data_IF_690793345037
#
_entry.id   IF_690793345037
#
_cell.length_a   1.000
_cell.length_b   1.000
_cell.length_c   1.000
_cell.angle_alpha   90.00
_cell.angle_beta   90.00
_cell.angle_gamma   90.00
#
_symmetry.space_group_name_H-M   'P 1'
#
loop_
_entity.id
_entity.type
_entity.pdbx_description
1 polymer ?
#
# COMPACT_ATOMS: atom_id res chain seq x y z
N UNK A 1 0.53 -3.38 13.82
CA UNK A 1 0.76 -2.18 12.90
C UNK A 1 -0.81 -2.72 11.72
N UNK A 2 -1.59 -2.26 12.16
CA UNK A 2 -2.97 -2.86 11.48
C UNK A 2 -3.69 -1.57 10.37
N UNK A 3 -4.39 -1.37 9.73
CA UNK A 3 -4.50 -0.58 8.42
C UNK A 3 -5.78 0.26 9.79
N UNK A 4 -6.22 -0.11 10.00
CA UNK A 4 -7.59 0.13 11.08
C UNK A 4 -7.10 1.38 11.91
N UNK A 5 -6.29 0.98 12.47
CA UNK A 5 -5.16 1.34 13.61
C UNK A 5 -4.61 2.34 13.00
N UNK A 6 -3.82 2.15 11.48
CA UNK A 6 -3.61 3.61 11.38
C UNK A 6 -4.16 4.83 10.89
N UNK A 7 -5.67 4.43 10.53
CA UNK A 7 -6.61 5.13 9.74
C UNK A 7 -7.37 5.85 10.90
N UNK A 8 -7.14 5.45 12.28
CA UNK A 8 -8.09 5.83 13.33
C UNK A 8 -6.69 7.22 14.03
N UNK A 9 -5.19 6.54 13.74
CA UNK A 9 -4.22 7.87 13.81
C UNK A 9 -4.35 8.51 13.16
N UNK A 10 -4.73 8.74 12.32
CA UNK A 10 -4.61 9.70 11.23
C UNK A 10 -5.58 10.56 11.58
N UNK A 11 -7.07 10.20 11.60
CA UNK A 11 -8.19 10.75 11.79
C UNK A 11 -7.97 12.07 12.89
N UNK A 12 -6.90 12.07 13.62
CA UNK A 12 -6.72 12.64 15.03
C UNK A 12 -5.56 13.60 14.45
N UNK A 13 -4.89 13.86 13.19
CA UNK A 13 -4.41 14.54 13.12
C UNK A 13 -4.78 15.74 12.43
N UNK A 14 -4.55 17.27 12.50
CA UNK A 14 -4.88 17.98 12.03
C UNK A 14 -4.45 18.23 10.31
N UNK A 15 -3.60 17.82 9.42
CA UNK A 15 -3.89 17.89 8.48
C UNK A 15 -4.62 16.92 7.69
N UNK A 16 -5.47 15.63 8.44
CA UNK A 16 -6.62 15.17 7.72
C UNK A 16 -7.63 15.66 8.41
N UNK A 17 -7.69 16.41 9.23
CA UNK A 17 -8.79 17.01 9.49
C UNK A 17 -8.96 18.17 8.48
N UNK A 18 -8.09 19.23 8.33
CA UNK A 18 -8.23 20.04 7.62
C UNK A 18 -8.69 19.87 6.07
N UNK A 19 -7.99 18.24 5.35
CA UNK A 19 -8.30 17.86 4.37
C UNK A 19 -9.97 17.59 4.07
N UNK A 20 -10.48 16.76 5.16
CA UNK A 20 -11.44 16.05 4.61
C UNK A 20 -12.66 17.38 4.86
N UNK A 21 -12.35 18.35 5.62
CA UNK A 21 -12.79 19.46 5.63
C UNK A 21 -13.63 20.66 4.41
N UNK A 22 -12.31 20.50 3.86
CA UNK A 22 -12.29 20.85 1.80
C UNK A 22 -12.71 19.59 1.05
N UNK A 23 -12.96 18.41 1.23
CA UNK A 23 -12.88 17.79 0.57
C UNK A 23 -13.38 16.50 1.29
N UNK A 24 -15.15 16.60 1.09
CA UNK A 24 -15.87 16.17 1.90
C UNK A 24 -16.20 14.69 1.21
N UNK A 25 -15.95 14.60 -0.13
CA UNK A 25 -16.39 13.28 -0.89
C UNK A 25 -15.09 12.50 -1.20
N UNK A 26 -13.63 12.69 -0.56
CA UNK A 26 -12.74 11.66 -0.53
C UNK A 26 -12.58 10.93 0.18
N UNK A 27 -11.99 9.37 -0.10
CA UNK A 27 -12.22 7.86 0.39
C UNK A 27 -11.01 7.52 0.52
N UNK A 28 -10.32 6.41 1.64
CA UNK A 28 -9.65 5.67 1.74
C UNK A 28 -9.41 4.79 0.65
N UNK A 29 -8.92 4.32 -0.67
CA UNK A 29 -8.85 3.62 -1.77
C UNK A 29 -7.41 2.52 -1.89
N UNK A 30 -6.45 3.03 -1.28
CA UNK A 30 -5.10 1.97 -1.16
C UNK A 30 -4.23 2.52 -0.37
N UNK A 31 -3.03 1.99 0.24
CA UNK A 31 -2.03 1.89 0.68
C UNK A 31 -1.28 1.48 0.32
N UNK A 32 0.15 1.99 0.49
CA UNK A 32 1.52 1.63 -0.15
C UNK A 32 2.12 1.43 1.65
N UNK A 33 3.19 0.48 1.74
CA UNK A 33 3.89 0.23 3.13
C UNK A 33 5.17 -0.76 2.40
N UNK A 34 5.65 0.24 3.42
CA UNK A 34 7.34 -0.07 2.84
C UNK A 34 8.08 -0.98 4.42
N UNK A 35 8.38 -2.02 4.82
CA UNK A 35 8.76 -2.92 5.67
C UNK A 35 10.02 -3.52 5.82
N UNK A 36 10.74 -3.02 6.74
CA UNK A 36 12.10 -3.49 7.09
C UNK A 36 12.90 -2.42 7.50
N UNK A 37 13.72 -1.81 6.74
CA UNK A 37 14.57 -0.85 7.33
C UNK A 37 13.73 0.75 6.89
N UNK A 38 13.40 1.08 8.13
CA UNK A 38 12.86 2.45 8.08
C UNK A 38 11.28 2.24 7.99
N UNK A 39 10.55 1.39 8.62
CA UNK A 39 8.97 1.48 8.16
C UNK A 39 8.49 2.51 7.90
N UNK A 40 7.91 2.15 6.59
CA UNK A 40 7.16 3.69 6.59
C UNK A 40 5.38 3.27 5.90
N UNK A 41 4.53 3.92 5.77
CA UNK A 41 3.21 3.69 5.35
C UNK A 41 2.60 4.93 4.53
N UNK A 42 1.86 4.87 3.29
CA UNK A 42 1.47 5.80 3.33
C UNK A 42 -0.19 5.62 2.37
N UNK A 43 -0.74 6.35 3.58
CA UNK A 43 -2.22 5.86 2.88
C UNK A 43 -3.11 7.11 2.27
N UNK A 44 -3.83 6.32 0.93
CA UNK A 44 -4.21 7.04 -0.03
C UNK A 44 -5.43 7.01 -0.32
N UNK A 45 -5.90 8.92 -0.30
CA UNK A 45 -7.62 9.04 -0.42
C UNK A 45 -7.68 9.68 -1.88
N UNK A 46 -9.07 8.88 -2.54
CA UNK A 46 -9.06 9.50 -4.00
C UNK A 46 -10.38 10.99 -3.66
N UNK A 47 -9.80 11.37 -4.29
CA UNK A 47 -11.30 12.45 -4.90
C UNK A 47 -11.69 12.98 -6.06
N UNK A 48 -13.24 11.66 -5.79
CA UNK A 48 -13.89 11.99 -6.85
C UNK A 48 -13.97 13.01 -8.09
N UNK A 49 -14.18 14.51 -7.49
CA UNK A 49 -15.19 15.49 -7.95
C UNK A 49 -13.40 16.20 -8.10
N UNK A 50 -12.44 16.03 -8.58
CA UNK A 50 -10.76 16.03 -8.77
C UNK A 50 -9.94 15.31 -9.43
N UNK A 51 -10.88 13.86 -9.81
CA UNK A 51 -10.05 13.15 -10.19
C UNK A 51 -7.95 12.95 -9.51
N UNK A 52 -8.12 12.94 -8.69
CA UNK A 52 -7.12 13.01 -7.57
C UNK A 52 -6.55 11.98 -6.61
N UNK A 53 -5.21 11.70 -6.49
CA UNK A 53 -4.82 11.24 -5.33
C UNK A 53 -4.51 11.64 -4.50
N UNK A 54 -4.34 11.53 -3.06
CA UNK A 54 -3.69 12.66 -1.73
C UNK A 54 -3.53 11.15 -0.91
N UNK A 55 -2.17 11.44 -0.98
CA UNK A 55 -1.60 10.49 0.14
C UNK A 55 -1.32 11.49 1.63
N UNK A 56 -1.35 10.25 2.53
CA UNK A 56 -0.97 10.94 4.16
C UNK A 56 -0.18 9.78 4.89
N UNK A 57 1.51 10.55 4.69
CA UNK A 57 2.46 9.73 5.17
C UNK A 57 2.77 9.44 7.01
N UNK A 58 2.35 8.17 7.20
CA UNK A 58 2.38 7.89 8.59
C UNK A 58 3.66 7.81 9.05
N UNK A 59 4.07 7.99 10.16
CA UNK A 59 3.40 8.50 11.45
C UNK A 59 2.69 9.41 11.42
N UNK A 60 3.51 10.46 11.08
CA UNK A 60 3.14 11.75 11.02
C UNK A 60 2.15 12.70 10.85
N UNK A 61 1.21 11.95 9.87
CA UNK A 61 -0.02 12.32 9.05
C UNK A 61 0.10 13.37 7.92
N UNK A 62 1.44 13.05 7.13
CA UNK A 62 1.97 14.60 6.42
C UNK A 62 1.28 14.28 5.13
N UNK A 63 0.77 15.58 4.59
CA UNK A 63 -0.18 14.62 3.78
C UNK A 63 0.86 15.61 2.42
N UNK A 64 1.31 14.75 1.40
CA UNK A 64 1.76 14.25 0.16
C UNK A 64 0.60 14.49 -1.06
N UNK A 65 0.73 15.70 -2.06
CA UNK A 65 -0.19 15.32 -3.05
C UNK A 65 0.27 14.89 -4.17
N UNK A 66 -0.52 14.15 -4.33
CA UNK A 66 -0.53 12.97 -5.96
C UNK A 66 -1.06 13.83 -7.07
N UNK A 67 -0.72 13.77 -8.15
CA UNK A 67 -1.52 14.39 -8.96
C UNK A 67 -1.54 13.44 -10.42
N UNK A 68 -2.42 12.54 -10.25
CA UNK A 68 -2.23 11.40 -10.87
C UNK A 68 -3.86 10.91 -11.76
N UNK A 69 -4.19 11.21 -12.96
CA UNK A 69 -5.28 10.91 -13.85
C UNK A 69 -5.51 9.12 -13.14
N UNK A 70 -6.11 8.98 -11.95
CA UNK A 70 -6.36 7.78 -11.80
C UNK A 70 -7.94 7.60 -12.05
N UNK A 71 -8.62 7.14 -13.38
CA UNK A 71 -10.15 6.89 -12.91
C UNK A 71 -10.86 5.95 -12.43
N UNK A 72 -11.68 5.30 -11.77
CA UNK A 72 -12.64 4.10 -11.27
C UNK A 72 -12.09 3.91 -9.86
N UNK A 73 -11.25 4.94 -8.70
CA UNK A 73 -10.58 3.60 -7.39
C UNK A 73 -11.82 4.09 -6.72
N UNK A 74 -12.19 2.36 -6.19
CA UNK A 74 -12.99 2.08 -5.53
C UNK A 74 -12.45 2.35 -3.77
N UNK A 75 -13.63 2.56 -2.93
CA UNK A 75 -13.25 2.91 -1.79
C UNK A 75 -13.30 1.29 -1.10
N UNK A 76 -12.22 1.48 0.22
CA UNK A 76 -11.65 0.32 0.87
C UNK A 76 -13.00 0.59 2.12
N UNK A 77 -13.53 -0.21 2.28
CA UNK A 77 -14.65 0.15 3.21
C UNK A 77 -14.22 -0.94 4.26
N UNK A 78 -14.62 -2.38 4.05
CA UNK A 78 -14.30 -3.30 4.96
C UNK A 78 -12.43 -3.51 5.77
N UNK A 79 -12.57 -3.41 6.61
CA UNK A 79 -11.28 -3.16 7.40
C UNK A 79 -10.80 -4.28 8.09
N UNK A 80 -11.54 -5.13 7.98
CA UNK A 80 -11.66 -6.52 8.60
C UNK A 80 -10.50 -7.57 7.68
N UNK A 81 -9.27 -7.55 7.61
CA UNK A 81 -8.62 -7.95 6.70
C UNK A 81 -8.36 -9.70 7.30
N UNK A 82 -7.84 -10.35 6.20
CA UNK A 82 -7.35 -11.69 6.70
C UNK A 82 -5.89 -11.67 6.65
N UNK A 83 -5.63 -10.70 6.15
CA UNK A 83 -3.58 -10.31 5.90
C UNK A 83 -3.44 -9.49 5.94
N UNK A 84 -3.23 -8.71 6.90
CA UNK A 84 -3.28 -7.07 7.55
C UNK A 84 -1.85 -6.51 7.21
N UNK A 85 -1.07 -5.82 7.48
CA UNK A 85 -0.11 -4.73 7.67
C UNK A 85 0.91 -6.11 8.53
N UNK A 86 0.26 -6.44 9.25
CA UNK A 86 1.48 -7.01 10.87
C UNK A 86 1.20 -8.56 10.49
N UNK A 87 0.62 -9.15 9.46
CA UNK A 87 0.83 -10.72 8.90
C UNK A 87 1.61 -10.66 7.67
N UNK A 88 2.18 -9.27 7.43
CA UNK A 88 3.26 -9.50 5.74
C UNK A 88 4.15 -10.10 5.82
N UNK A 89 5.05 -9.65 6.84
CA UNK A 89 6.51 -10.21 7.06
C UNK A 89 6.11 -12.25 7.31
N UNK A 90 5.38 -12.58 7.80
CA UNK A 90 4.80 -14.27 7.89
C UNK A 90 4.24 -14.66 6.88
N UNK A 91 3.36 -13.80 6.31
CA UNK A 91 2.51 -14.02 5.02
C UNK A 91 4.02 -14.80 3.51
N UNK A 92 4.80 -13.80 3.72
CA UNK A 92 6.09 -14.02 2.79
C UNK A 92 7.11 -14.19 3.00
N UNK A 93 7.27 -15.45 4.39
CA UNK A 93 8.10 -16.40 4.51
C UNK A 93 9.23 -15.71 5.86
N UNK A 94 8.89 -14.68 6.29
CA UNK A 94 9.80 -14.43 7.04
C UNK A 94 11.45 -13.83 6.62
N UNK A 95 11.25 -13.87 5.42
CA UNK A 95 12.99 -14.37 5.27
C UNK A 95 13.74 -12.81 4.77
N UNK A 96 12.48 -12.01 4.08
CA UNK A 96 12.90 -10.89 3.25
C UNK A 96 13.42 -9.81 4.05
N UNK A 97 14.08 -8.98 3.30
CA UNK A 97 14.73 -7.69 4.51
C UNK A 97 14.36 -6.64 4.46
N UNK A 98 13.42 -6.52 2.75
CA UNK A 98 12.68 -5.35 2.64
C UNK A 98 11.28 -6.14 1.81
N UNK A 99 10.01 -5.38 2.20
CA UNK A 99 8.73 -5.78 1.76
C UNK A 99 8.26 -4.79 1.21
N UNK A 100 7.91 -4.06 0.02
CA UNK A 100 7.02 -3.04 -0.52
C UNK A 100 5.69 -3.62 -0.60
N UNK A 101 4.39 -3.28 -0.30
CA UNK A 101 3.23 -3.85 -0.23
C UNK A 101 2.21 -2.84 -0.75
N UNK A 102 1.71 -2.72 -1.89
CA UNK A 102 0.22 -1.71 -2.24
C UNK A 102 -0.67 -2.84 -2.00
N UNK A 103 -1.78 -2.30 -0.95
CA UNK A 103 -3.02 -2.62 -0.91
C UNK A 103 -3.87 -2.11 -1.84
N UNK A 104 -4.17 -2.09 -2.97
CA UNK A 104 -5.28 -1.81 -4.24
C UNK A 104 -6.12 -3.22 -4.35
N UNK A 105 -7.66 -2.68 -4.14
CA UNK A 105 -8.79 -3.42 -4.81
C UNK A 105 -8.80 -4.59 -4.11
N UNK A 106 -8.53 -4.80 -2.68
CA UNK A 106 -8.75 -5.75 -2.11
C UNK A 106 -7.61 -6.80 -1.88
N UNK A 107 -6.72 -6.93 -2.46
CA UNK A 107 -5.30 -7.59 -2.96
C UNK A 107 -3.75 -6.75 -2.30
N UNK A 108 -2.83 -7.22 -1.68
CA UNK A 108 -1.63 -7.07 -1.56
C UNK A 108 -0.83 -7.37 -2.62
N UNK A 109 -0.44 -6.53 -3.53
CA UNK A 109 1.10 -6.43 -4.34
C UNK A 109 2.39 -6.30 -3.81
N UNK A 110 2.70 -7.20 -3.65
CA UNK A 110 4.18 -7.46 -2.67
C UNK A 110 5.14 -7.87 -3.93
N UNK A 111 6.53 -6.76 -3.19
CA UNK A 111 7.86 -7.12 -3.82
C UNK A 111 8.67 -7.30 -2.66
N UNK A 112 9.03 -8.11 -2.76
CA UNK A 112 10.33 -8.71 -1.44
C UNK A 112 11.63 -8.60 -1.92
N UNK A 113 12.52 -8.11 -1.42
CA UNK A 113 13.88 -8.05 -1.30
C UNK A 113 14.33 -8.58 -0.50
N UNK A 114 15.89 -9.34 -0.76
CA UNK A 114 17.09 -9.67 -0.23
C UNK A 114 17.98 -9.62 -0.57
N UNK A 115 18.53 -8.29 -0.78
CA UNK A 115 19.89 -8.14 -1.66
C UNK A 115 19.33 -7.92 -2.84
N UNK A 116 20.23 -8.92 -3.69
CA UNK A 116 19.40 -8.93 -4.90
C UNK A 116 18.67 -9.23 -5.89
N UNK A 117 17.94 -10.05 -4.83
CA UNK A 117 17.20 -11.18 -4.67
C UNK A 117 15.87 -10.42 -4.56
N UNK A 118 15.06 -10.55 -5.58
CA UNK A 118 13.96 -10.05 -5.76
C UNK A 118 12.81 -11.68 -6.25
N UNK A 119 11.54 -10.91 -5.16
CA UNK A 119 10.37 -12.08 -5.33
C UNK A 119 8.93 -11.02 -5.19
N UNK A 120 8.27 -11.24 -6.06
CA UNK A 120 6.85 -10.89 -6.03
C UNK A 120 5.76 -11.83 -6.12
N UNK A 121 4.60 -11.28 -5.23
CA UNK A 121 3.57 -12.17 -4.89
C UNK A 121 2.30 -11.50 -4.30
N UNK A 122 1.14 -11.93 -4.94
CA UNK A 122 -0.22 -11.47 -4.84
C UNK A 122 -1.07 -12.76 -3.66
N UNK A 123 -1.47 -11.39 -2.50
CA UNK A 123 -1.98 -12.17 -1.63
C UNK A 123 -3.49 -11.31 -1.68
N UNK A 124 -4.47 -12.11 -1.36
CA UNK A 124 -5.89 -11.54 -1.63
C UNK A 124 -6.11 -11.27 0.41
N UNK A 125 -6.44 -10.10 0.36
CA UNK A 125 -6.36 -9.64 1.65
C UNK A 125 -7.23 -10.07 2.57
N UNK A 126 -8.57 -10.28 1.92
CA UNK A 126 -9.45 -10.93 3.07
C UNK A 126 -9.46 -12.96 3.27
N UNK A 127 -9.25 -13.35 1.72
CA UNK A 127 -9.45 -14.50 1.51
C UNK A 127 -8.07 -15.23 2.15
N UNK A 128 -6.53 -14.35 1.97
CA UNK A 128 -5.68 -14.92 2.38
C UNK A 128 -4.82 -15.90 1.11
N UNK A 129 -5.56 -16.10 -0.01
CA UNK A 129 -5.13 -16.86 -1.29
C UNK A 129 -3.46 -16.13 -1.62
N UNK A 130 -2.86 -16.92 -1.98
CA UNK A 130 -1.60 -16.51 -2.09
C UNK A 130 -1.11 -16.92 -3.72
N UNK A 131 -0.84 -15.82 -4.82
CA UNK A 131 -0.33 -16.19 -5.65
C UNK A 131 1.42 -15.33 -6.05
N UNK A 132 2.04 -16.18 -6.22
CA UNK A 132 3.66 -15.99 -7.16
C UNK A 132 3.72 -15.45 -8.10
N UNK A 133 3.94 -14.76 -8.66
CA UNK A 133 4.24 -14.00 -10.07
C UNK A 133 5.45 -14.08 -10.31
N UNK A 134 6.59 -13.85 -9.48
CA UNK A 134 8.02 -13.67 -10.12
C UNK A 134 9.22 -13.73 -9.25
N UNK A 135 9.85 -14.67 -9.70
CA UNK A 135 10.96 -14.74 -8.34
C UNK A 135 12.46 -14.60 -9.67
N UNK A 136 13.31 -14.02 -9.07
CA UNK A 136 14.42 -13.87 -10.09
C UNK A 136 15.39 -12.96 -8.82
N UNK A 137 16.18 -12.50 -9.33
CA UNK A 137 16.99 -10.96 -9.28
C UNK A 137 16.46 -9.46 -10.24
N UNK A 138 17.00 -8.55 -9.34
CA UNK A 138 16.89 -7.27 -10.10
C UNK A 138 17.68 -7.06 -11.45
N UNK A 139 18.82 -7.83 -11.61
CA UNK A 139 19.15 -7.93 -12.92
C UNK A 139 18.07 -8.44 -13.52
N UNK A 140 17.99 -9.63 -13.51
CA UNK A 140 17.16 -10.64 -14.67
C UNK A 140 15.70 -9.46 -14.98
N UNK A 141 15.32 -8.95 -13.85
CA UNK A 141 14.22 -8.08 -14.23
C UNK A 141 14.42 -6.82 -15.23
N UNK A 142 15.46 -6.53 -15.18
CA UNK A 142 16.07 -5.47 -16.15
C UNK A 142 16.43 -6.43 -17.91
N UNK A 143 17.25 -7.55 -17.79
CA UNK A 143 16.96 -8.53 -18.80
C UNK A 143 15.77 -8.40 -19.41
N UNK A 144 14.81 -8.60 -18.88
CA UNK A 144 13.18 -8.99 -19.23
C UNK A 144 12.92 -7.60 -19.97
N UNK A 145 12.71 -6.45 -19.44
CA UNK A 145 12.41 -5.58 -19.78
C UNK A 145 13.02 -5.18 -21.16
N UNK A 146 14.18 -5.55 -21.36
CA UNK A 146 14.62 -5.41 -22.54
C UNK A 146 14.39 -5.86 -23.90
N UNK A 147 13.93 -7.24 -23.79
CA UNK A 147 13.63 -8.03 -24.76
C UNK A 147 12.53 -7.78 -25.21
N UNK A 148 11.64 -6.90 -24.56
CA UNK A 148 10.71 -6.16 -24.80
C UNK A 148 10.41 -5.23 -26.18
#
# INVERSE_FOLDING_TARGET
>A
MKIRELLDELKEKEDYKKFMSENSDAFFCSAMFVLGEGDKADLNFFLPSKDKLTSFSMPFGTLTNHVEEIVGQKEIVDLDFKVDVCDLVEATGGKFKKIIGVLHGGKWNLTCLNGMDMSRMVIDAYSGEKEDKENGSLMDMVRVSKKK
#
